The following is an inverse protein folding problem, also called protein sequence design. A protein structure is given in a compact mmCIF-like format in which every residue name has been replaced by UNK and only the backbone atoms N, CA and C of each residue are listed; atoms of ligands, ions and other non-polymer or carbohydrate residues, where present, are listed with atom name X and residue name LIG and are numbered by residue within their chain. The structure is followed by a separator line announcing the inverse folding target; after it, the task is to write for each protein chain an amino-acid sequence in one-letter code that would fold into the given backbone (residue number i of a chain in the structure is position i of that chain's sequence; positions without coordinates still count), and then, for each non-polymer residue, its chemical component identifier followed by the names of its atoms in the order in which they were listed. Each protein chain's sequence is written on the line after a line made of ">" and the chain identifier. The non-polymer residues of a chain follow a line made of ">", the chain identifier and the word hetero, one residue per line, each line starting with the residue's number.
data_IF_087664191372
#
_entry.id   IF_087664191372
#
_cell.length_a   1.000
_cell.length_b   1.000
_cell.length_c   1.000
_cell.angle_alpha   90.00
_cell.angle_beta   90.00
_cell.angle_gamma   90.00
#
_symmetry.space_group_name_H-M   'P 1'
#
loop_
_entity.id
_entity.type
_entity.pdbx_description
1 polymer ?
#
# COMPACT_ATOMS: atom_id res chain seq x y z
N UNK A 1 -35.03 -72.69 35.93
CA UNK A 1 -36.34 -72.63 35.80
C UNK A 1 -36.54 -70.69 35.04
N UNK A 2 -37.58 -71.12 34.05
CA UNK A 2 -37.88 -69.57 33.13
C UNK A 2 -38.27 -68.34 33.74
N UNK A 3 -37.94 -66.91 33.06
CA UNK A 3 -39.20 -66.64 32.77
C UNK A 3 -38.23 -65.23 32.19
N UNK A 4 -38.40 -64.98 30.73
CA UNK A 4 -38.36 -63.51 29.98
C UNK A 4 -39.37 -62.98 30.13
N UNK A 5 -39.72 -61.64 30.13
CA UNK A 5 -40.46 -60.62 29.74
C UNK A 5 -40.20 -60.31 28.60
N UNK A 6 -41.67 -59.57 27.72
CA UNK A 6 -41.83 -59.52 26.63
C UNK A 6 -41.25 -58.13 26.61
N UNK A 7 -41.36 -57.92 24.78
CA UNK A 7 -40.93 -56.07 24.97
C UNK A 7 -42.23 -55.20 24.16
N UNK A 8 -42.14 -53.81 23.68
CA UNK A 8 -43.00 -52.87 23.72
C UNK A 8 -43.37 -51.58 24.59
N UNK A 9 -42.61 -50.72 25.10
CA UNK A 9 -43.27 -49.30 24.60
C UNK A 9 -42.38 -48.52 24.60
N UNK A 10 -41.65 -48.16 23.74
CA UNK A 10 -41.01 -46.58 23.63
C UNK A 10 -41.69 -45.57 23.50
N UNK A 11 -42.76 -45.25 24.31
CA UNK A 11 -43.23 -43.90 24.02
C UNK A 11 -42.72 -42.83 25.14
N UNK A 12 -41.90 -41.87 24.14
CA UNK A 12 -41.49 -40.43 24.64
C UNK A 12 -40.57 -39.98 23.48
N UNK A 13 -41.06 -38.60 23.07
CA UNK A 13 -40.59 -37.87 22.78
C UNK A 13 -40.50 -37.76 21.64
N UNK A 14 -41.55 -37.60 20.47
CA UNK A 14 -41.93 -36.86 19.40
C UNK A 14 -41.95 -35.24 19.65
N UNK A 15 -41.22 -34.51 20.45
CA UNK A 15 -41.06 -33.15 20.19
C UNK A 15 -40.17 -32.45 20.23
N UNK A 16 -39.57 -31.29 20.02
CA UNK A 16 -38.36 -30.70 19.83
C UNK A 16 -37.14 -31.50 19.01
N UNK A 17 -37.06 -31.51 18.12
CA UNK A 17 -36.22 -31.04 16.50
C UNK A 17 -36.22 -29.52 16.98
N UNK A 18 -34.81 -28.48 17.05
CA UNK A 18 -35.01 -27.16 16.44
C UNK A 18 -33.66 -27.03 17.02
N UNK A 19 -32.05 -27.20 16.51
CA UNK A 19 -31.35 -26.46 16.50
C UNK A 19 -30.19 -25.94 17.74
N UNK A 20 -29.12 -25.76 17.70
CA UNK A 20 -28.08 -25.36 18.33
C UNK A 20 -27.14 -26.88 18.74
N UNK A 21 -25.69 -26.74 18.51
CA UNK A 21 -24.32 -26.00 17.57
C UNK A 21 -23.83 -27.20 17.49
N UNK A 22 -23.32 -27.22 16.05
CA UNK A 22 -22.07 -28.04 15.50
C UNK A 22 -21.12 -26.83 15.71
N UNK A 23 -20.14 -26.93 16.32
CA UNK A 23 -18.79 -26.43 16.03
C UNK A 23 -17.37 -26.87 16.28
N UNK A 24 -17.02 -27.45 15.60
CA UNK A 24 -15.21 -28.16 15.64
C UNK A 24 -14.80 -27.68 14.09
N UNK A 25 -13.86 -27.13 13.90
CA UNK A 25 -12.54 -26.89 13.74
C UNK A 25 -12.36 -27.53 12.14
N UNK A 26 -12.03 -26.07 11.11
CA UNK A 26 -11.44 -26.33 9.93
C UNK A 26 -10.67 -25.01 9.88
N UNK A 27 -9.15 -25.55 10.27
CA UNK A 27 -8.00 -24.26 9.91
C UNK A 27 -8.12 -24.06 8.53
N UNK A 28 -8.01 -22.86 7.97
CA UNK A 28 -7.66 -22.64 6.68
C UNK A 28 -6.62 -22.26 6.65
N UNK A 29 -5.33 -21.61 5.35
CA UNK A 29 -3.84 -21.65 5.56
C UNK A 29 -3.74 -20.12 5.51
N UNK A 30 -3.06 -19.79 6.80
CA UNK A 30 -2.34 -18.44 6.59
C UNK A 30 -1.93 -17.90 5.31
N UNK A 31 -2.24 -17.20 4.93
CA UNK A 31 -1.98 -16.17 3.60
C UNK A 31 -0.97 -15.30 4.24
N UNK A 32 0.03 -15.15 3.22
CA UNK A 32 1.26 -14.43 3.74
C UNK A 32 0.69 -13.36 2.85
N UNK A 33 0.83 -11.50 3.47
CA UNK A 33 0.35 -10.37 2.55
C UNK A 33 2.17 -9.67 2.54
N UNK A 34 2.69 -9.25 1.71
CA UNK A 34 3.81 -8.01 1.53
C UNK A 34 3.03 -6.83 0.70
N UNK A 35 3.76 -5.57 1.26
CA UNK A 35 3.84 -4.56 1.21
C UNK A 35 4.12 -4.49 -0.43
N UNK A 36 3.27 -3.45 -1.25
CA UNK A 36 4.30 -3.61 -2.51
C UNK A 36 3.95 -1.75 -2.24
N UNK A 37 4.56 -0.94 -1.40
CA UNK A 37 4.37 0.48 -1.29
C UNK A 37 5.48 1.57 -2.02
N UNK A 38 6.00 0.65 -3.40
CA UNK A 38 6.79 1.60 -4.40
C UNK A 38 8.06 1.21 -3.96
N UNK A 39 8.67 0.68 -2.74
CA UNK A 39 9.95 0.15 -2.57
C UNK A 39 9.55 -1.40 -3.50
N UNK A 40 10.46 -2.33 -3.47
CA UNK A 40 10.59 -3.46 -3.59
C UNK A 40 10.23 -4.02 -2.21
N UNK A 41 9.52 -5.29 -2.05
CA UNK A 41 8.71 -6.09 -1.45
C UNK A 41 9.61 -5.73 0.23
N UNK A 42 9.07 -4.91 0.73
CA UNK A 42 9.94 -5.05 2.72
C UNK A 42 10.75 -6.03 3.05
N UNK A 43 10.75 -7.17 2.72
CA UNK A 43 11.25 -8.55 2.65
C UNK A 43 11.25 -9.21 1.50
N UNK A 44 12.32 -10.36 1.66
CA UNK A 44 12.62 -11.02 0.20
C UNK A 44 12.96 -12.32 0.80
N UNK A 45 13.15 -13.53 0.20
CA UNK A 45 13.41 -14.95 0.80
C UNK A 45 13.90 -15.59 -0.39
N UNK A 46 14.65 -16.35 -0.39
CA UNK A 46 15.38 -17.05 -1.16
C UNK A 46 14.29 -18.24 -1.53
N UNK A 47 14.54 -19.01 -2.93
CA UNK A 47 13.84 -19.79 -3.40
C UNK A 47 14.39 -20.31 -4.38
N UNK A 48 13.77 -21.81 -4.70
CA UNK A 48 14.93 -22.72 -5.86
C UNK A 48 16.34 -23.27 -5.82
N UNK A 49 16.40 -22.94 -4.09
CA UNK A 49 17.40 -23.13 -3.93
C UNK A 49 17.33 -24.52 -3.29
N UNK A 50 18.18 -25.96 -3.18
CA UNK A 50 17.95 -27.34 -2.91
C UNK A 50 17.99 -26.93 -1.22
N UNK A 51 17.38 -27.90 -0.33
CA UNK A 51 17.52 -27.86 1.34
C UNK A 51 19.11 -27.95 1.86
N UNK A 52 19.49 -28.81 0.99
CA UNK A 52 21.12 -28.68 1.14
C UNK A 52 22.25 -28.33 0.65
N UNK A 53 21.57 -27.20 0.44
CA UNK A 53 22.41 -26.12 -0.43
C UNK A 53 22.15 -24.73 -0.73
N UNK A 54 23.03 -23.97 -1.07
CA UNK A 54 22.86 -22.19 -0.43
C UNK A 54 23.00 -21.42 -2.15
N UNK A 55 22.45 -20.35 -1.50
CA UNK A 55 22.26 -19.63 -2.25
C UNK A 55 24.05 -18.23 -2.43
N UNK A 56 24.62 -18.37 -3.22
CA UNK A 56 25.90 -17.67 -3.67
C UNK A 56 25.75 -16.66 -3.83
N UNK A 57 25.88 -15.99 -2.85
CA UNK A 57 25.96 -14.05 -2.98
C UNK A 57 28.00 -13.67 -3.01
N UNK A 58 27.94 -12.76 -4.32
CA UNK A 58 28.92 -12.54 -5.00
C UNK A 58 29.46 -11.36 -4.62
N UNK A 59 31.16 -10.50 -4.98
CA UNK A 59 31.10 -9.67 -5.07
C UNK A 59 30.58 -8.48 -6.31
N UNK A 60 30.40 -9.18 -6.95
CA UNK A 60 29.95 -8.57 -8.03
C UNK A 60 28.30 -8.94 -8.88
N UNK A 61 27.66 -8.18 -9.72
CA UNK A 61 26.47 -8.60 -10.41
C UNK A 61 26.90 -9.55 -11.40
N UNK A 62 27.07 -10.85 -11.23
CA UNK A 62 27.06 -11.82 -12.09
C UNK A 62 28.54 -13.58 -11.78
N UNK A 63 28.38 -14.29 -12.81
CA UNK A 63 28.61 -15.36 -12.11
C UNK A 63 30.23 -15.65 -11.73
N UNK A 64 31.16 -14.73 -12.85
CA UNK A 64 32.06 -14.33 -12.64
C UNK A 64 32.66 -13.87 -11.57
N UNK A 65 32.13 -13.00 -10.64
CA UNK A 65 32.51 -12.85 -9.40
C UNK A 65 33.21 -13.97 -8.31
N UNK A 66 33.75 -13.62 -7.67
CA UNK A 66 34.01 -14.43 -6.21
C UNK A 66 32.51 -14.65 -5.61
N UNK A 67 32.64 -15.57 -4.69
CA UNK A 67 31.39 -16.01 -3.86
C UNK A 67 31.76 -15.60 -2.56
N UNK A 68 31.51 -14.67 -1.87
CA UNK A 68 32.16 -13.15 -0.76
C UNK A 68 31.13 -13.85 0.88
N UNK A 69 30.22 -14.63 0.52
CA UNK A 69 29.09 -14.30 1.20
C UNK A 69 27.57 -16.01 0.81
N UNK A 70 27.21 -16.65 1.90
CA UNK A 70 25.97 -17.41 1.09
C UNK A 70 24.80 -17.12 2.42
N UNK A 71 23.69 -17.04 1.64
CA UNK A 71 22.17 -17.44 2.54
C UNK A 71 21.40 -18.70 2.01
N UNK A 72 21.03 -19.15 3.06
CA UNK A 72 20.43 -20.44 3.41
C UNK A 72 19.38 -20.54 2.19
N UNK A 73 18.68 -21.93 1.64
CA UNK A 73 18.11 -22.20 1.20
C UNK A 73 16.47 -21.43 0.87
N UNK A 74 16.21 -21.34 2.05
CA UNK A 74 15.30 -20.79 2.02
C UNK A 74 15.07 -19.24 3.50
N UNK A 75 16.41 -18.91 3.33
CA UNK A 75 16.78 -17.15 4.06
C UNK A 75 15.53 -16.18 3.46
N UNK A 76 15.02 -15.84 4.84
CA UNK A 76 14.49 -14.84 5.09
C UNK A 76 14.36 -13.15 5.31
N UNK A 77 13.84 -12.70 5.38
CA UNK A 77 13.42 -11.20 5.57
C UNK A 77 14.84 -10.48 4.71
N UNK A 78 15.10 -10.57 4.07
CA UNK A 78 16.76 -10.01 3.21
C UNK A 78 15.90 -8.79 2.81
N UNK A 79 16.44 -7.44 2.36
CA UNK A 79 16.57 -6.19 2.03
C UNK A 79 17.26 -6.25 0.44
N UNK A 80 16.11 -6.12 -0.22
CA UNK A 80 16.72 -5.40 -1.41
C UNK A 80 17.34 -4.50 -1.74
N UNK A 81 18.40 -3.87 -1.80
CA UNK A 81 19.52 -2.73 -2.49
C UNK A 81 19.33 -2.15 -3.32
N UNK A 82 19.01 -2.74 -4.35
CA UNK A 82 19.51 -2.65 -5.69
C UNK A 82 19.53 -3.77 -6.88
N UNK A 83 19.38 -3.81 -7.97
CA UNK A 83 19.00 -4.81 -8.74
C UNK A 83 20.17 -3.94 -10.18
N UNK A 84 20.87 -4.99 -10.85
CA UNK A 84 21.16 -4.37 -12.37
C UNK A 84 21.12 -6.03 -13.05
N UNK A 85 20.86 -5.11 -14.57
CA UNK A 85 21.19 -4.19 -15.49
C UNK A 85 19.62 -2.94 -15.25
N UNK A 86 19.96 -2.25 -15.00
CA UNK A 86 18.56 -0.97 -14.41
C UNK A 86 18.20 -0.67 -15.87
N UNK A 87 16.58 -1.11 -15.58
CA UNK A 87 15.54 -0.75 -17.15
C UNK A 87 14.83 0.32 -16.40
N UNK A 88 14.54 1.18 -16.99
CA UNK A 88 13.02 2.41 -16.33
C UNK A 88 11.96 1.12 -17.23
N UNK A 89 10.84 1.69 -16.02
CA UNK A 89 9.70 1.25 -16.05
C UNK A 89 8.69 1.12 -17.36
N UNK A 90 9.05 2.36 -17.92
CA UNK A 90 7.90 2.99 -19.51
C UNK A 90 9.54 2.16 -20.04
N UNK A 91 10.86 1.62 -20.31
CA UNK A 91 11.41 1.04 -21.29
C UNK A 91 11.07 -0.52 -21.06
N UNK A 92 10.79 -1.04 -20.12
CA UNK A 92 10.95 -2.39 -19.71
C UNK A 92 9.32 -2.66 -20.44
N UNK A 93 8.61 -1.60 -19.78
CA UNK A 93 6.78 -2.13 -20.68
C UNK A 93 6.52 -1.74 -21.96
N UNK A 94 8.09 -1.48 -22.99
CA UNK A 94 7.59 -0.98 -24.11
C UNK A 94 8.55 -2.42 -24.94
N UNK A 95 9.03 -3.04 -24.36
CA UNK A 95 9.98 -4.64 -25.18
C UNK A 95 8.73 -5.20 -25.20
N UNK A 96 8.89 -5.98 -26.70
CA UNK A 96 8.32 -7.31 -26.80
C UNK A 96 8.60 -8.49 -26.21
N UNK A 97 7.86 -9.79 -26.16
CA UNK A 97 8.25 -10.67 -25.91
C UNK A 97 9.86 -10.96 -26.08
N UNK A 98 9.87 -10.96 -27.38
CA UNK A 98 11.00 -11.53 -27.53
C UNK A 98 12.18 -10.68 -26.94
N UNK A 99 11.71 -9.52 -26.54
CA UNK A 99 13.23 -8.93 -26.11
C UNK A 99 12.77 -8.80 -24.43
N UNK A 100 11.83 -9.00 -24.17
CA UNK A 100 11.93 -9.51 -22.64
C UNK A 100 12.85 -10.96 -22.22
N UNK A 101 12.56 -11.83 -23.39
CA UNK A 101 13.68 -13.17 -23.31
C UNK A 101 15.25 -13.21 -23.65
N UNK A 102 15.17 -11.63 -24.36
CA UNK A 102 17.03 -11.46 -24.65
C UNK A 102 17.45 -10.72 -23.63
N UNK A 103 16.52 -10.62 -22.65
CA UNK A 103 17.06 -9.20 -21.63
C UNK A 103 18.62 -10.23 -20.50
N UNK A 104 19.39 -9.74 -20.35
CA UNK A 104 20.40 -10.25 -19.45
C UNK A 104 19.42 -10.51 -18.16
N UNK A 105 20.81 -11.72 -17.48
CA UNK A 105 19.87 -12.45 -16.27
C UNK A 105 20.26 -10.72 -15.36
N UNK A 106 19.27 -10.84 -14.30
CA UNK A 106 19.08 -9.65 -13.81
C UNK A 106 19.52 -10.07 -12.53
N UNK A 107 20.48 -9.29 -11.78
CA UNK A 107 21.15 -9.46 -10.42
C UNK A 107 20.80 -8.32 -9.41
N UNK A 108 20.87 -9.29 -8.32
CA UNK A 108 20.24 -8.00 -6.90
C UNK A 108 21.07 -8.15 -5.80
N UNK A 109 21.34 -7.03 -5.40
CA UNK A 109 22.46 -6.97 -3.72
C UNK A 109 22.08 -6.91 -2.31
N UNK A 110 21.24 -8.57 -2.35
CA UNK A 110 20.80 -8.62 -0.90
C UNK A 110 21.58 -8.19 0.33
N UNK A 111 20.89 -7.99 1.42
CA UNK A 111 21.59 -7.85 2.83
C UNK A 111 20.61 -7.94 3.52
N UNK A 112 21.19 -9.06 5.32
CA UNK A 112 20.52 -9.61 5.95
C UNK A 112 19.58 -8.28 6.87
N UNK A 113 18.85 -8.29 7.44
CA UNK A 113 18.03 -7.05 8.24
C UNK A 113 18.87 -6.36 9.09
N UNK A 114 20.27 -7.35 9.61
CA UNK A 114 21.32 -6.76 10.80
C UNK A 114 22.26 -6.52 10.06
N UNK A 115 22.38 -6.28 9.31
CA UNK A 115 23.54 -5.92 8.21
C UNK A 115 24.59 -6.96 8.06
N UNK A 116 24.98 -7.78 8.83
CA UNK A 116 25.91 -8.82 9.06
C UNK A 116 26.28 -9.90 7.55
N UNK A 117 25.23 -10.14 7.02
CA UNK A 117 25.65 -10.67 5.30
C UNK A 117 25.21 -9.66 4.38
N UNK A 118 26.23 -9.47 3.26
CA UNK A 118 25.36 -8.77 2.05
C UNK A 118 25.93 -9.36 0.46
N UNK A 119 25.51 -9.05 -0.32
CA UNK A 119 26.03 -9.86 -1.60
C UNK A 119 24.95 -10.00 -3.15
N UNK A 120 25.82 -9.76 -3.85
CA UNK A 120 24.80 -9.82 -5.74
C UNK A 120 24.77 -11.14 -5.76
N UNK A 121 23.14 -11.38 -5.71
CA UNK A 121 22.53 -12.97 -6.07
C UNK A 121 22.01 -12.76 -7.13
N UNK A 122 21.59 -13.71 -8.11
CA UNK A 122 21.23 -14.30 -9.04
C UNK A 122 19.36 -13.30 -8.51
N UNK A 123 18.58 -12.47 -9.43
CA UNK A 123 17.17 -12.41 -9.09
C UNK A 123 16.29 -13.24 -9.16
N UNK A 124 16.09 -14.69 -9.92
CA UNK A 124 15.72 -16.05 -10.31
C UNK A 124 15.37 -16.85 -8.96
N UNK A 125 16.58 -16.01 -8.06
CA UNK A 125 16.41 -17.16 -6.49
C UNK A 125 15.54 -16.19 -5.68
N UNK A 126 15.09 -15.08 -6.02
CA UNK A 126 14.44 -14.17 -4.68
C UNK A 126 13.24 -14.44 -5.51
N UNK A 127 12.50 -14.46 -4.43
CA UNK A 127 10.85 -14.03 -4.41
C UNK A 127 10.73 -13.00 -2.72
N UNK A 128 9.55 -12.16 -3.30
CA UNK A 128 9.15 -11.47 -2.30
C UNK A 128 8.41 -11.68 -1.10
N UNK A 129 8.71 -12.18 0.07
CA UNK A 129 8.40 -12.41 1.34
C UNK A 129 6.95 -11.98 1.99
N UNK A 130 5.97 -11.96 1.29
CA UNK A 130 4.50 -12.36 2.18
C UNK A 130 4.23 -12.19 3.58
N UNK A 131 5.24 -14.00 4.31
CA UNK A 131 5.08 -14.09 5.35
C UNK A 131 5.44 -13.09 6.28
N UNK A 132 6.57 -12.13 6.63
CA UNK A 132 6.85 -11.63 7.29
C UNK A 132 6.06 -10.73 7.99
N UNK A 133 4.59 -10.16 7.35
CA UNK A 133 3.92 -9.43 7.99
C UNK A 133 2.84 -9.92 8.76
N UNK A 134 2.84 -9.54 9.94
CA UNK A 134 2.28 -10.14 10.97
C UNK A 134 0.59 -10.29 10.85
N UNK A 135 -0.51 -11.35 11.03
CA UNK A 135 -1.57 -11.34 10.85
C UNK A 135 -2.66 -10.36 10.88
N UNK A 136 -3.15 -9.70 10.46
CA UNK A 136 -4.31 -9.00 10.27
C UNK A 136 -5.57 -9.78 9.89
N UNK A 137 -6.64 -10.00 10.95
CA UNK A 137 -7.54 -11.04 10.80
C UNK A 137 -8.82 -10.53 9.48
N UNK A 138 -9.20 -11.04 8.36
CA UNK A 138 -10.34 -11.30 7.52
C UNK A 138 -11.31 -9.94 7.45
N UNK A 139 -11.21 -9.13 6.40
CA UNK A 139 -12.04 -8.97 5.11
C UNK A 139 -11.77 -9.21 3.93
N UNK A 140 -12.42 -9.89 3.54
CA UNK A 140 -12.35 -10.68 1.62
C UNK A 140 -12.34 -9.42 1.34
N UNK A 141 -11.79 -9.67 -0.28
CA UNK A 141 -11.39 -8.52 -1.20
C UNK A 141 -10.86 -7.37 -0.71
N UNK A 142 -9.08 -7.62 -0.45
CA UNK A 142 -8.22 -6.37 -1.12
C UNK A 142 -7.16 -7.22 -2.07
N UNK A 143 -7.39 -6.90 -3.10
CA UNK A 143 -6.22 -7.37 -4.20
C UNK A 143 -5.69 -6.05 -3.78
N UNK A 144 -4.22 -6.17 -3.87
CA UNK A 144 -3.84 -4.46 -3.48
C UNK A 144 -3.78 -3.92 -4.59
N UNK A 145 -4.60 -2.28 -4.82
CA UNK A 145 -4.75 -1.32 -5.79
C UNK A 145 -3.71 -1.82 -6.85
N UNK A 146 -3.73 -2.14 -7.87
CA UNK A 146 -2.64 -1.69 -9.03
C UNK A 146 -2.06 -0.06 -8.90
N UNK A 147 -1.07 0.55 -9.68
CA UNK A 147 -0.76 1.71 -9.42
C UNK A 147 -2.25 2.67 -10.30
N UNK A 148 -3.42 2.49 -10.97
CA UNK A 148 -4.12 2.73 -11.55
C UNK A 148 -5.41 2.90 -10.14
N UNK A 149 -5.42 1.42 -9.21
CA UNK A 149 -6.37 1.70 -8.07
C UNK A 149 -5.95 2.21 -6.88
N UNK A 150 -4.75 2.36 -7.15
CA UNK A 150 -4.29 3.77 -5.94
C UNK A 150 -4.33 4.95 -5.99
N UNK A 151 -4.14 5.39 -7.86
CA UNK A 151 -4.87 6.51 -8.54
C UNK A 151 -6.18 7.04 -8.38
N UNK A 152 -6.80 5.74 -8.49
CA UNK A 152 -8.77 5.70 -8.20
C UNK A 152 -8.64 5.93 -6.64
N UNK A 153 -7.76 5.27 -5.81
CA UNK A 153 -7.98 5.76 -4.59
C UNK A 153 -7.80 6.95 -3.67
N UNK A 154 -6.78 7.71 -4.25
CA UNK A 154 -6.63 8.76 -4.28
C UNK A 154 -7.85 10.03 -4.64
N UNK A 155 -8.09 9.90 -5.75
CA UNK A 155 -9.26 10.58 -6.76
C UNK A 155 -10.27 10.47 -5.99
N UNK A 156 -10.84 9.40 -4.86
CA UNK A 156 -11.79 8.93 -4.52
C UNK A 156 -11.45 9.70 -2.90
N UNK A 157 -9.99 9.69 -2.18
CA UNK A 157 -10.09 10.66 -1.08
C UNK A 157 -10.36 11.93 -1.04
N UNK A 158 -9.90 12.19 -2.20
CA UNK A 158 -9.78 14.29 -2.82
C UNK A 158 -11.13 14.33 -2.99
N UNK A 159 -11.94 13.73 -3.96
CA UNK A 159 -13.19 13.87 -4.25
C UNK A 159 -14.45 14.17 -2.67
N UNK A 160 -13.79 12.97 -1.49
CA UNK A 160 -14.86 12.91 -0.68
C UNK A 160 -14.20 14.28 0.45
N UNK A 161 -12.81 14.79 0.31
CA UNK A 161 -12.89 15.47 0.95
C UNK A 161 -13.10 16.85 0.44
N UNK A 162 -13.32 17.13 -0.70
CA UNK A 162 -14.04 18.84 -1.31
C UNK A 162 -15.67 18.11 -0.88
N UNK A 163 -16.30 16.83 -1.15
CA UNK A 163 -17.62 16.38 -0.69
C UNK A 163 -17.79 17.28 0.78
N UNK A 164 -16.73 16.95 2.16
CA UNK A 164 -17.21 17.13 2.93
C UNK A 164 -16.67 18.62 3.55
N UNK A 165 -16.04 19.46 2.47
CA UNK A 165 -15.93 20.74 2.40
C UNK A 165 -17.57 21.51 2.17
N UNK A 166 -18.10 21.22 1.23
CA UNK A 166 -19.40 21.88 0.26
C UNK A 166 -20.58 21.47 1.66
N UNK A 167 -20.57 20.35 2.15
CA UNK A 167 -21.79 19.88 3.21
C UNK A 167 -21.22 20.65 4.65
N UNK A 168 -20.06 20.98 4.90
CA UNK A 168 -19.73 21.81 6.09
C UNK A 168 -20.39 22.96 6.32
N UNK A 169 -21.01 23.80 5.62
CA UNK A 169 -21.64 24.88 6.14
C UNK A 169 -23.00 24.57 6.25
N UNK A 170 -23.43 23.26 5.62
CA UNK A 170 -25.05 22.82 6.07
C UNK A 170 -25.12 22.08 8.01
N UNK A 171 -23.87 22.34 8.56
CA UNK A 171 -23.52 21.73 9.95
C UNK A 171 -22.98 19.91 9.66
N UNK A 172 -21.92 20.18 8.18
CA UNK A 172 -20.98 19.10 8.22
C UNK A 172 -19.88 18.89 9.08
N UNK A 173 -19.18 18.21 9.18
CA UNK A 173 -17.63 18.37 9.57
C UNK A 173 -16.53 18.90 9.03
N UNK A 174 -16.02 19.92 8.67
CA UNK A 174 -15.51 20.87 8.22
C UNK A 174 -13.67 19.68 8.12
N UNK A 175 -13.54 19.40 5.92
CA UNK A 175 -12.14 18.55 6.51
C UNK A 175 -10.60 19.57 6.94
N UNK A 176 -11.07 20.24 7.01
CA UNK A 176 -9.79 21.48 7.70
C UNK A 176 -9.84 21.28 9.15
N UNK A 177 -10.66 21.17 10.01
CA UNK A 177 -10.88 21.48 11.08
C UNK A 177 -9.96 20.00 11.61
N UNK A 178 -8.27 20.56 12.60
CA UNK A 178 -7.63 19.22 12.81
C UNK A 178 -8.32 18.24 13.65
N UNK A 179 -9.58 18.47 14.15
CA UNK A 179 -9.99 17.27 15.03
C UNK A 179 -10.50 15.81 13.90
N UNK A 180 -10.55 16.55 12.86
CA UNK A 180 -10.93 15.83 11.95
C UNK A 180 -10.39 15.43 10.19
N UNK A 181 -9.42 16.35 10.12
CA UNK A 181 -8.36 16.31 9.28
C UNK A 181 -7.28 15.03 8.73
N UNK A 182 -7.24 14.21 10.16
CA UNK A 182 -6.82 13.16 9.99
C UNK A 182 -7.45 12.25 8.80
N UNK A 183 -7.67 12.27 8.45
CA UNK A 183 -9.16 11.03 7.20
C UNK A 183 -8.41 11.83 5.96
N UNK A 184 -8.06 12.70 5.81
CA UNK A 184 -7.60 13.57 4.30
C UNK A 184 -5.87 13.65 4.25
N UNK A 185 -5.92 13.86 5.49
CA UNK A 185 -4.36 14.87 5.37
C UNK A 185 -3.06 13.93 6.65
N UNK A 186 -1.89 14.00 6.05
CA UNK A 186 -0.97 13.18 6.92
C UNK A 186 -0.46 13.90 8.14
N UNK A 187 0.08 13.06 9.23
CA UNK A 187 0.17 13.90 10.60
C UNK A 187 0.81 14.82 10.58
N UNK A 188 1.72 15.04 9.73
CA UNK A 188 2.82 16.61 9.49
C UNK A 188 1.50 17.35 9.12
N UNK A 189 0.78 17.72 7.74
CA UNK A 189 -0.14 18.55 7.68
C UNK A 189 -1.25 18.76 9.14
N UNK A 190 -1.74 17.62 9.59
CA UNK A 190 -2.76 18.14 10.70
C UNK A 190 -1.77 19.01 11.56
N UNK A 191 -0.65 18.67 12.19
CA UNK A 191 0.51 19.11 13.25
C UNK A 191 0.68 20.43 12.65
N UNK A 192 0.53 20.69 11.11
CA UNK A 192 0.70 21.98 10.85
C UNK A 192 0.23 23.19 10.65
N UNK A 193 -1.61 22.28 10.66
CA UNK A 193 -2.76 23.21 10.65
C UNK A 193 -2.97 23.87 12.04
N UNK A 194 -2.52 22.70 12.92
CA UNK A 194 -2.73 23.11 14.41
C UNK A 194 -1.57 24.29 14.82
N UNK A 195 -0.27 24.34 13.96
CA UNK A 195 0.80 25.27 14.20
C UNK A 195 0.13 26.27 13.89
N UNK A 196 -0.04 26.74 12.85
CA UNK A 196 -0.77 27.96 11.94
C UNK A 196 -1.32 27.74 10.80
N UNK A 197 -2.83 27.80 11.80
CA UNK A 197 -4.24 28.02 10.66
C UNK A 197 -3.22 28.63 9.47
N UNK A 198 -4.20 28.08 8.46
CA UNK A 198 -3.72 28.94 7.02
C UNK A 198 -4.83 29.91 6.39
N UNK A 199 -4.68 31.42 6.25
CA UNK A 199 -5.49 32.41 6.39
C UNK A 199 -5.85 32.15 4.90
N UNK A 200 -5.27 31.48 4.12
CA UNK A 200 -6.36 31.17 2.98
C UNK A 200 -7.12 30.01 3.19
N UNK A 201 -8.19 28.94 2.26
CA UNK A 201 -8.60 28.18 2.76
C UNK A 201 -7.64 26.76 1.36
N UNK A 202 -6.70 26.00 1.71
CA UNK A 202 -6.18 25.36 0.92
C UNK A 202 -6.45 24.52 -0.21
N UNK A 203 -7.61 24.17 0.21
CA UNK A 203 -8.60 23.58 -0.69
C UNK A 203 -8.98 24.57 -2.11
N UNK A 204 -8.99 25.51 -1.88
CA UNK A 204 -9.85 26.86 -2.72
C UNK A 204 -9.00 27.80 -2.90
N UNK A 205 -7.80 28.20 -2.27
CA UNK A 205 -6.92 28.92 -2.46
C UNK A 205 -7.44 30.33 -2.25
N UNK A 206 -8.03 30.50 -1.88
CA UNK A 206 -8.74 31.91 -1.07
C UNK A 206 -9.22 31.43 0.07
N UNK A 207 -9.86 33.05 0.85
CA UNK A 207 -10.87 32.92 1.97
C UNK A 207 -12.04 32.97 1.45
N UNK A 208 -12.88 32.97 0.25
CA UNK A 208 -14.13 32.90 0.24
C UNK A 208 -13.98 32.08 -1.37
N UNK A 209 -14.96 31.07 -1.07
CA UNK A 209 -15.23 30.49 -2.37
C UNK A 209 -16.73 29.97 -3.05
N UNK A 210 -17.08 30.96 -4.24
CA UNK A 210 -17.98 30.75 -5.28
C UNK A 210 -17.70 30.01 -6.40
N UNK A 211 -18.39 29.36 -6.86
CA UNK A 211 -18.20 28.76 -8.11
C UNK A 211 -18.26 26.97 -8.03
N UNK A 212 -17.83 26.74 -9.01
CA UNK A 212 -17.11 24.89 -9.15
C UNK A 212 -15.81 24.18 -9.04
N UNK A 213 -16.18 22.96 -8.78
CA UNK A 213 -14.54 22.22 -8.48
C UNK A 213 -15.01 21.12 -9.50
N UNK A 214 -14.24 20.75 -10.39
CA UNK A 214 -14.14 19.51 -11.11
C UNK A 214 -13.42 18.14 -10.33
N UNK A 215 -14.31 17.26 -11.04
CA UNK A 215 -13.30 16.02 -10.64
C UNK A 215 -12.12 16.13 -10.77
N UNK A 216 -11.58 14.85 -9.16
CA UNK A 216 -10.20 15.25 -9.57
C UNK A 216 -9.52 14.43 -10.56
N UNK A 217 -8.17 14.86 -11.13
CA UNK A 217 -7.57 14.01 -11.90
C UNK A 217 -6.38 14.20 -11.84
N UNK A 218 -5.65 12.99 -12.08
CA UNK A 218 -3.71 12.51 -11.98
C UNK A 218 -2.95 13.14 -12.88
N UNK A 219 -2.23 13.77 -12.51
CA UNK A 219 -1.39 14.24 -13.12
C UNK A 219 -0.91 13.76 -14.98
N UNK A 220 -1.06 14.12 -15.95
CA UNK A 220 -0.75 13.51 -17.10
C UNK A 220 0.05 13.01 -17.67
N UNK A 221 1.41 12.97 -17.10
CA UNK A 221 2.66 12.77 -17.58
C UNK A 221 3.36 11.82 -16.46
N UNK A 222 3.10 12.44 -15.45
CA UNK A 222 3.96 11.68 -13.70
C UNK A 222 2.45 11.56 -12.96
N UNK A 223 1.57 10.93 -12.66
CA UNK A 223 0.43 10.64 -12.09
C UNK A 223 0.54 9.60 -10.74
N UNK A 224 2.38 9.10 -10.67
CA UNK A 224 2.55 8.18 -9.84
C UNK A 224 4.22 8.61 -9.71
N UNK A 225 4.91 9.44 -8.81
CA UNK A 225 6.47 9.04 -8.65
C UNK A 225 6.62 8.63 -7.62
N UNK A 226 7.56 7.07 -7.19
CA UNK A 226 8.27 6.95 -6.23
C UNK A 226 7.00 6.79 -5.07
N UNK A 227 5.76 6.60 -5.23
CA UNK A 227 4.78 6.51 -4.47
C UNK A 227 4.29 7.25 -4.08
N UNK A 228 4.81 8.31 -4.23
CA UNK A 228 4.09 9.94 -4.08
C UNK A 228 2.86 10.27 -5.27
N UNK A 229 1.57 10.22 -5.69
CA UNK A 229 0.41 10.35 -6.36
C UNK A 229 0.00 11.81 -6.61
N UNK A 230 0.21 12.49 -7.86
CA UNK A 230 -0.31 13.82 -8.17
C UNK A 230 -1.69 13.64 -8.69
N UNK A 231 -1.99 14.68 -8.35
CA UNK A 231 -3.63 15.04 -8.45
C UNK A 231 -3.83 16.45 -8.80
N UNK A 232 -4.72 16.94 -9.80
CA UNK A 232 -5.08 18.03 -10.16
C UNK A 232 -6.35 18.14 -9.90
N UNK A 233 -7.04 19.18 -9.40
CA UNK A 233 -8.46 19.94 -9.35
C UNK A 233 -8.44 20.85 -9.87
N UNK A 234 -9.18 21.34 -10.97
CA UNK A 234 -9.46 22.68 -11.24
C UNK A 234 -10.79 22.81 -10.90
N UNK A 235 -10.64 24.52 -10.70
CA UNK A 235 -11.38 25.28 -9.64
C UNK A 235 -12.04 26.80 -10.61
N UNK A 236 -13.05 26.81 -10.47
CA UNK A 236 -13.67 28.16 -11.15
C UNK A 236 -14.02 28.59 -9.80
N UNK A 237 -13.51 30.04 -9.34
CA UNK A 237 -13.37 30.95 -8.11
C UNK A 237 -13.81 32.08 -8.52
N UNK A 238 -15.00 32.72 -8.84
CA UNK A 238 -15.47 33.91 -9.17
C UNK A 238 -15.51 33.75 -10.42
N UNK A 239 -15.74 32.70 -11.02
CA UNK A 239 -15.45 33.03 -12.44
C UNK A 239 -13.92 32.61 -13.06
N UNK A 240 -12.76 33.08 -12.28
CA UNK A 240 -11.81 33.12 -12.58
C UNK A 240 -11.24 31.25 -12.83
N UNK A 241 -10.87 30.90 -13.67
CA UNK A 241 -9.80 29.46 -13.28
C UNK A 241 -8.49 29.12 -12.68
N UNK A 242 -8.52 28.26 -12.04
CA UNK A 242 -7.20 28.03 -11.13
C UNK A 242 -7.31 26.59 -10.96
N UNK A 243 -5.81 25.95 -10.88
CA UNK A 243 -5.93 24.21 -10.96
C UNK A 243 -5.33 24.86 -9.68
N UNK A 244 -5.58 23.76 -8.16
CA UNK A 244 -4.65 23.00 -7.19
C UNK A 244 -4.02 21.56 -7.29
N UNK A 245 -2.84 21.93 -6.71
CA UNK A 245 -2.41 20.31 -7.20
C UNK A 245 -2.02 19.68 -5.76
N UNK A 246 -2.79 18.55 -5.58
CA UNK A 246 -2.57 17.85 -4.14
C UNK A 246 -1.64 16.13 -4.87
N UNK A 247 -0.54 16.36 -3.39
CA UNK A 247 0.38 15.56 -3.51
C UNK A 247 0.01 14.47 -2.52
N UNK A 248 -0.22 12.90 -2.26
CA UNK A 248 -0.36 12.42 -1.72
C UNK A 248 0.65 10.89 -1.63
N UNK A 249 0.35 10.68 -0.64
CA UNK A 249 1.44 9.10 -0.17
C UNK A 249 0.95 8.66 1.09
N UNK A 250 1.43 7.12 1.13
CA UNK A 250 0.86 6.58 2.37
C UNK A 250 1.84 7.56 3.15
N UNK A 251 0.92 7.29 5.04
CA UNK A 251 1.70 7.97 5.84
C UNK A 251 2.00 7.07 7.04
N UNK A 252 3.49 6.83 7.10
CA UNK A 252 4.23 6.19 7.80
C UNK A 252 3.97 6.64 9.14
N UNK A 253 3.34 7.64 9.47
CA UNK A 253 3.31 7.81 10.90
C UNK A 253 1.55 7.22 11.79
N UNK A 254 0.92 6.46 10.69
CA UNK A 254 -0.01 5.74 11.18
C UNK A 254 -0.16 4.19 11.12
N UNK A 255 -0.56 3.58 11.37
CA UNK A 255 -0.71 1.86 11.61
C UNK A 255 -1.44 1.91 9.96
N UNK A 256 -0.89 0.89 9.33
CA UNK A 256 -1.16 0.37 7.98
C UNK A 256 -0.92 1.83 7.29
N UNK A 257 0.13 2.61 7.10
CA UNK A 257 0.42 3.50 6.64
C UNK A 257 -0.62 3.78 5.21
N UNK A 258 -1.87 4.39 6.01
CA UNK A 258 -2.81 4.85 4.72
C UNK A 258 -2.87 6.09 4.00
N UNK A 259 -2.92 6.03 2.67
CA UNK A 259 -2.77 7.30 1.81
C UNK A 259 -3.33 8.28 2.32
N UNK A 260 -2.73 9.37 2.45
CA UNK A 260 -3.22 10.74 2.87
C UNK A 260 -2.41 12.24 2.01
N UNK A 261 -2.68 12.93 2.16
CA UNK A 261 -2.35 14.15 1.29
C UNK A 261 -1.61 15.03 2.15
N UNK A 262 -0.55 15.51 1.91
CA UNK A 262 0.38 15.42 2.46
C UNK A 262 1.52 17.19 2.26
N UNK A 263 0.79 17.24 1.13
CA UNK A 263 0.90 18.64 0.37
C UNK A 263 -0.13 19.10 -0.68
N UNK A 264 -0.87 20.21 -0.55
CA UNK A 264 -1.14 21.11 -1.34
C UNK A 264 -0.69 22.24 -2.01
N UNK A 265 -0.83 22.42 -3.73
CA UNK A 265 -0.33 23.54 -4.14
C UNK A 265 -1.06 24.58 -4.81
N UNK A 266 -1.36 25.84 -4.67
CA UNK A 266 -1.74 26.95 -5.44
C UNK A 266 -0.55 27.09 -6.48
N UNK A 267 -0.62 28.07 -7.27
CA UNK A 267 0.23 28.79 -8.01
C UNK A 267 1.64 29.83 -7.58
N UNK A 268 0.69 30.22 -6.62
CA UNK A 268 1.44 31.24 -5.69
C UNK A 268 2.05 30.81 -4.45
N UNK A 269 1.82 29.82 -4.19
CA UNK A 269 1.95 28.77 -2.10
C UNK A 269 1.82 27.93 -2.30
N UNK A 270 2.23 27.13 -1.22
CA UNK A 270 1.94 25.71 -1.06
C UNK A 270 1.54 25.74 0.40
N UNK A 271 0.69 24.73 1.09
CA UNK A 271 0.33 24.43 1.99
C UNK A 271 0.63 22.74 2.78
N UNK A 272 1.37 22.86 3.42
CA UNK A 272 2.11 23.15 4.49
C UNK A 272 3.00 23.88 4.00
N UNK A 273 3.55 25.59 4.09
CA UNK A 273 4.99 25.55 3.44
C UNK A 273 5.86 25.06 4.11
N UNK A 274 6.92 24.90 2.59
CA UNK A 274 8.71 24.32 2.98
C UNK A 274 9.09 25.45 3.93
N UNK A 275 9.52 24.99 5.18
CA UNK A 275 10.53 25.47 5.38
C UNK A 275 11.80 25.85 4.66
N UNK A 276 11.91 26.96 4.76
CA UNK A 276 13.42 27.40 3.99
C UNK A 276 14.40 27.35 5.01
N UNK A 277 15.24 26.30 5.42
CA UNK A 277 16.49 25.89 6.32
C UNK A 277 17.18 26.80 5.77
#
# INVERSE_FOLDING_TARGET
>A
MNKHPPPWDAGRQRFLMFLIGLLAVLLPPLSAHADIDGHGPDAWRVVGVAENDVLNARMGPGADYPVIETFAHDARSLKQITCVPYYTPAHYFKLSEAEHEALPARWCLMQTADLGKAGWVAQRYLKPDYTASAPIANTSESATPGSDALIMRARDLVRTLYEWAEQAPAGGRHPLDPAHAGQFFSVGVVEAMKARPPGASPLYGAQDFDGSVSDPFPDPEQPMLRGMITLHVDIVNFGQPRRVTFRLRADPARPGAPLRVFRIEHEDWAFPETSSN
#
